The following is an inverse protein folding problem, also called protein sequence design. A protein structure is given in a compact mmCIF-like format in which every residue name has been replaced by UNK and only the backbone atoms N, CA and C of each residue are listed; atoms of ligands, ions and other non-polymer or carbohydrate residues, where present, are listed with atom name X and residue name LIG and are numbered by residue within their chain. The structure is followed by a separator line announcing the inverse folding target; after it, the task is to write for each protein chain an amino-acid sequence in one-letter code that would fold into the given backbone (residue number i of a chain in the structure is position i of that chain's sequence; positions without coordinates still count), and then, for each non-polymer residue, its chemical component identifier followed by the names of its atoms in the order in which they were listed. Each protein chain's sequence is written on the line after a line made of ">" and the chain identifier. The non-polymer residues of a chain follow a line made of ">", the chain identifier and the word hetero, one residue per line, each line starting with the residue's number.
data_IF_013612371770
#
_entry.id   IF_013612371770
#
_cell.length_a   1.000
_cell.length_b   1.000
_cell.length_c   1.000
_cell.angle_alpha   90.00
_cell.angle_beta   90.00
_cell.angle_gamma   90.00
#
_symmetry.space_group_name_H-M   'P 1'
#
loop_
_entity.id
_entity.type
_entity.pdbx_description
1 polymer ?
#
# COMPACT_ATOMS: atom_id res chain seq x y z
N UNK A 1 35.27 -11.22 -16.57
CA UNK A 1 34.38 -10.72 -16.67
C UNK A 1 34.50 -9.61 -15.38
N UNK A 2 34.22 -8.14 -15.42
CA UNK A 2 34.56 -7.32 -14.42
C UNK A 2 33.52 -7.52 -13.11
N UNK A 3 34.12 -7.51 -12.26
CA UNK A 3 32.84 -7.68 -10.73
C UNK A 3 31.47 -6.56 -10.79
N UNK A 4 31.74 -5.61 -11.15
CA UNK A 4 30.42 -5.09 -11.56
C UNK A 4 29.22 -5.55 -12.22
N UNK A 5 30.12 -6.17 -13.50
CA UNK A 5 29.40 -6.80 -14.40
C UNK A 5 28.88 -7.69 -13.62
N UNK A 6 29.65 -8.71 -13.00
CA UNK A 6 29.16 -9.76 -12.42
C UNK A 6 27.91 -9.77 -11.10
N UNK A 7 28.01 -8.78 -10.65
CA UNK A 7 27.08 -8.33 -9.87
C UNK A 7 25.62 -7.91 -10.47
N UNK A 8 25.72 -7.30 -11.30
CA UNK A 8 24.70 -7.13 -12.38
C UNK A 8 23.75 -7.61 -12.83
N UNK A 9 24.11 -8.59 -13.56
CA UNK A 9 24.24 -9.85 -14.05
C UNK A 9 23.16 -10.98 -12.25
N UNK A 10 24.26 -10.48 -11.50
CA UNK A 10 23.69 -11.48 -10.33
C UNK A 10 22.13 -10.78 -9.79
N UNK A 11 22.19 -9.43 -10.01
CA UNK A 11 20.71 -8.89 -9.37
C UNK A 11 19.71 -8.34 -10.44
N UNK A 12 19.69 -8.88 -11.88
CA UNK A 12 18.74 -9.51 -12.46
C UNK A 12 18.55 -10.67 -12.91
N UNK A 13 19.52 -11.62 -12.66
CA UNK A 13 18.80 -12.97 -12.34
C UNK A 13 18.06 -12.94 -10.91
N UNK A 14 18.42 -12.45 -9.90
CA UNK A 14 17.67 -12.64 -8.54
C UNK A 14 16.39 -11.58 -8.68
N UNK A 15 16.28 -10.88 -9.52
CA UNK A 15 15.03 -9.59 -9.83
C UNK A 15 14.30 -10.57 -10.69
N UNK A 16 14.57 -11.23 -11.85
CA UNK A 16 13.83 -12.34 -12.51
C UNK A 16 12.88 -13.50 -11.92
N UNK A 17 13.97 -14.37 -10.94
CA UNK A 17 13.67 -15.20 -9.81
C UNK A 17 12.62 -15.06 -8.76
N UNK A 18 12.77 -13.59 -8.23
CA UNK A 18 12.18 -13.22 -7.69
C UNK A 18 10.42 -13.01 -7.80
N UNK A 19 10.21 -11.88 -9.27
CA UNK A 19 9.53 -11.98 -9.19
C UNK A 19 8.58 -13.14 -10.39
N UNK A 20 9.20 -14.05 -10.46
CA UNK A 20 8.90 -15.37 -10.78
C UNK A 20 8.33 -16.11 -10.45
N UNK A 21 8.49 -16.32 -8.66
CA UNK A 21 8.34 -16.57 -7.25
C UNK A 21 6.92 -15.92 -6.86
N UNK A 22 7.43 -15.08 -6.60
CA UNK A 22 5.53 -14.10 -6.58
C UNK A 22 5.04 -14.77 -7.48
N UNK A 23 4.87 -14.58 -9.07
CA UNK A 23 4.02 -14.84 -9.74
C UNK A 23 2.99 -16.35 -9.77
N UNK A 24 4.03 -17.49 -9.49
CA UNK A 24 3.99 -18.74 -9.28
C UNK A 24 3.76 -19.51 -7.67
N UNK A 25 4.96 -18.58 -7.17
CA UNK A 25 4.98 -20.03 -6.33
C UNK A 25 4.24 -18.91 -4.96
N UNK A 26 4.32 -17.73 -4.30
CA UNK A 26 3.45 -17.04 -3.37
C UNK A 26 2.21 -17.35 -3.66
N UNK A 27 1.78 -18.20 -1.78
CA UNK A 27 0.65 -17.90 -1.65
C UNK A 27 0.06 -19.27 -2.83
N UNK A 28 -1.54 -19.45 -2.74
CA UNK A 28 -2.39 -19.94 -3.40
C UNK A 28 -3.14 -19.65 -4.62
N UNK A 29 -3.49 -18.44 -4.47
CA UNK A 29 -4.53 -17.43 -5.21
C UNK A 29 -3.47 -17.15 -6.54
N UNK A 30 -4.06 -17.28 -7.84
CA UNK A 30 -3.36 -16.79 -9.03
C UNK A 30 -3.79 -16.09 -9.66
N UNK A 31 -3.32 -15.23 -10.31
CA UNK A 31 -3.01 -14.83 -11.89
C UNK A 31 -3.82 -15.34 -12.94
N UNK A 32 -4.62 -14.23 -13.77
CA UNK A 32 -5.56 -15.42 -14.71
C UNK A 32 -4.40 -15.32 -16.10
N UNK A 33 -3.44 -13.80 -15.74
CA UNK A 33 -2.08 -14.01 -17.33
C UNK A 33 -1.27 -12.93 -16.49
N UNK A 34 -0.11 -13.55 -17.35
CA UNK A 34 1.41 -12.43 -16.74
C UNK A 34 0.65 -11.11 -16.87
N UNK A 35 -0.17 -10.67 -18.00
CA UNK A 35 -0.69 -9.20 -18.10
C UNK A 35 -1.12 -9.21 -17.14
N UNK A 36 -2.11 -9.55 -16.37
CA UNK A 36 -3.00 -9.19 -15.04
C UNK A 36 -1.97 -8.62 -13.62
N UNK A 37 -1.11 -10.07 -13.59
CA UNK A 37 0.08 -9.56 -12.45
C UNK A 37 1.41 -8.27 -12.65
N UNK A 38 1.61 -7.93 -13.74
CA UNK A 38 2.36 -6.91 -14.36
C UNK A 38 1.24 -6.04 -13.97
N UNK A 39 0.34 -5.53 -14.22
CA UNK A 39 -0.33 -4.77 -14.06
C UNK A 39 -1.00 -4.45 -12.53
N UNK A 40 -1.02 -5.57 -11.70
CA UNK A 40 -2.03 -5.65 -10.23
C UNK A 40 -1.40 -6.00 -9.32
N UNK A 41 0.19 -6.21 -9.41
CA UNK A 41 1.24 -6.23 -8.31
C UNK A 41 2.17 -5.93 -8.27
N UNK A 42 2.19 -4.94 -9.49
CA UNK A 42 4.00 -4.22 -9.59
C UNK A 42 5.38 -5.06 -8.72
N UNK A 43 5.26 -6.44 -10.01
CA UNK A 43 6.62 -7.01 -9.94
C UNK A 43 7.55 -6.51 -9.94
N UNK A 44 8.50 -5.50 -9.50
CA UNK A 44 9.11 -4.78 -9.90
C UNK A 44 10.07 -4.72 -8.43
N UNK A 45 8.75 -4.65 -6.99
CA UNK A 45 9.14 -5.19 -5.85
C UNK A 45 9.26 -6.02 -5.60
N UNK A 46 9.17 -6.86 -5.78
CA UNK A 46 9.34 -8.97 -5.65
C UNK A 46 10.69 -8.91 -4.77
N UNK A 47 11.76 -8.49 -5.59
CA UNK A 47 12.69 -8.29 -5.19
C UNK A 47 13.59 -8.08 -3.48
N UNK A 48 12.71 -6.77 -3.47
CA UNK A 48 12.83 -6.69 -2.09
C UNK A 48 11.67 -7.44 -1.32
N UNK A 49 10.56 -7.28 -1.64
CA UNK A 49 9.89 -8.42 -0.84
C UNK A 49 9.86 -9.81 -0.75
N UNK A 50 10.63 -10.25 -1.34
CA UNK A 50 11.51 -11.68 -1.00
C UNK A 50 12.32 -11.59 -0.15
N UNK A 51 13.15 -10.43 0.15
CA UNK A 51 14.32 -10.64 1.42
C UNK A 51 12.98 -10.26 2.67
N UNK A 52 12.14 -9.28 2.42
CA UNK A 52 10.96 -9.45 3.94
C UNK A 52 10.28 -10.59 4.12
N UNK A 53 9.94 -11.70 3.03
CA UNK A 53 9.57 -12.86 3.46
C UNK A 53 10.06 -13.68 4.04
N UNK A 54 11.62 -13.83 3.80
CA UNK A 54 12.80 -14.98 4.19
C UNK A 54 12.65 -13.91 5.53
N UNK A 55 13.13 -12.94 5.66
CA UNK A 55 13.38 -12.52 7.22
C UNK A 55 11.61 -12.13 7.98
N UNK A 56 10.64 -12.84 7.51
CA UNK A 56 8.99 -12.89 8.85
C UNK A 56 9.31 -14.19 9.47
N UNK A 57 8.88 -13.56 10.83
CA UNK A 57 8.78 -14.92 11.52
C UNK A 57 7.98 -15.97 10.96
N UNK A 58 8.36 -16.85 11.33
CA UNK A 58 7.22 -18.44 11.18
C UNK A 58 6.18 -18.48 11.14
N UNK A 59 5.73 -17.99 12.54
CA UNK A 59 4.12 -17.62 12.43
C UNK A 59 3.66 -16.81 11.82
N UNK A 60 3.90 -15.95 11.21
CA UNK A 60 3.73 -14.44 10.41
C UNK A 60 3.83 -14.84 8.87
N UNK A 61 4.06 -15.80 8.42
CA UNK A 61 3.94 -16.31 6.97
C UNK A 61 2.87 -16.59 6.32
N UNK A 62 1.51 -17.02 7.21
CA UNK A 62 0.33 -17.00 6.93
C UNK A 62 -0.32 -15.52 6.32
N UNK A 63 -0.95 -15.78 5.36
CA UNK A 63 -1.96 -14.70 4.76
C UNK A 63 -2.96 -13.96 5.42
N UNK A 64 -3.72 -14.39 6.47
CA UNK A 64 -3.98 -14.46 7.21
C UNK A 64 -3.55 -14.06 8.99
N UNK A 65 -3.88 -13.57 10.04
CA UNK A 65 -3.53 -13.55 11.62
C UNK A 65 -4.51 -13.08 12.06
N UNK A 66 -4.18 -13.60 13.43
CA UNK A 66 -5.15 -12.91 14.27
C UNK A 66 -4.03 -11.67 14.97
N UNK A 67 -4.88 -10.51 15.56
CA UNK A 67 -4.24 -9.42 16.13
C UNK A 67 -3.18 -9.86 17.33
N UNK A 68 -3.22 -10.29 17.92
CA UNK A 68 -3.20 -10.98 19.19
C UNK A 68 -1.83 -10.58 19.78
N UNK A 69 -0.87 -10.57 18.41
CA UNK A 69 0.50 -10.52 18.44
C UNK A 69 1.06 -8.95 18.80
N UNK A 70 0.11 -7.86 18.61
CA UNK A 70 0.06 -6.34 18.37
C UNK A 70 0.29 -6.23 19.93
N UNK A 71 1.42 -5.70 20.78
CA UNK A 71 1.18 -5.02 21.70
C UNK A 71 0.27 -4.12 22.23
N UNK A 72 -0.82 -4.58 23.06
CA UNK A 72 -1.68 -3.01 23.26
C UNK A 72 -2.91 -3.33 22.68
N UNK A 73 -3.21 -4.34 21.60
CA UNK A 73 -4.40 -4.61 20.59
C UNK A 73 -5.76 -4.29 21.31
N UNK A 74 -5.96 -4.55 22.58
CA UNK A 74 -7.02 -4.99 23.36
C UNK A 74 -7.58 -3.40 23.46
N UNK A 75 -6.89 -2.04 23.27
CA UNK A 75 -7.00 -1.09 23.64
C UNK A 75 -8.28 -0.55 22.82
N UNK A 76 -8.13 -1.07 21.41
CA UNK A 76 -8.81 -0.22 20.40
C UNK A 76 -9.89 -1.57 20.52
N UNK A 77 -9.79 -3.14 20.62
CA UNK A 77 -10.90 -3.89 20.45
C UNK A 77 -12.04 -3.16 21.54
N UNK A 78 -11.61 -2.96 22.96
CA UNK A 78 -12.33 -2.38 23.82
C UNK A 78 -12.85 -0.99 23.56
N UNK A 79 -12.20 -0.13 23.05
CA UNK A 79 -12.74 1.01 22.24
C UNK A 79 -13.57 1.32 20.89
N UNK A 80 -13.58 0.26 20.35
CA UNK A 80 -14.14 0.32 18.98
C UNK A 80 -15.26 1.36 18.83
N UNK A 81 -16.03 1.54 19.57
CA UNK A 81 -17.06 2.21 19.45
C UNK A 81 -16.70 3.76 19.83
N UNK A 82 -15.87 4.23 20.38
CA UNK A 82 -15.28 5.76 20.58
C UNK A 82 -14.79 5.95 19.16
N UNK A 83 -13.66 4.81 18.52
CA UNK A 83 -13.50 4.99 17.07
C UNK A 83 -14.31 5.33 16.19
N UNK A 84 -15.28 4.63 16.22
CA UNK A 84 -16.71 4.47 15.18
C UNK A 84 -17.11 5.63 15.43
N UNK A 85 -17.46 6.69 16.17
CA UNK A 85 -18.22 7.57 16.68
C UNK A 85 -17.54 8.71 16.21
N UNK A 86 -16.27 8.43 15.93
CA UNK A 86 -15.51 9.77 15.41
C UNK A 86 -15.33 10.01 13.96
N UNK A 87 -15.26 8.42 13.61
CA UNK A 87 -15.45 7.94 11.88
C UNK A 87 -17.17 8.19 11.56
N UNK A 88 -17.71 8.27 12.00
CA UNK A 88 -19.38 8.71 11.67
C UNK A 88 -19.41 10.21 11.56
N UNK A 89 -19.40 10.69 12.38
CA UNK A 89 -18.82 11.60 12.49
C UNK A 89 -18.38 12.76 11.30
N UNK A 90 -17.06 12.17 10.97
CA UNK A 90 -16.31 12.55 9.36
C UNK A 90 -17.27 11.99 8.12
N UNK A 91 -17.57 11.10 8.95
CA UNK A 91 -18.76 10.89 7.26
C UNK A 91 -20.01 11.29 7.14
N UNK A 92 -20.33 11.86 8.28
CA UNK A 92 -21.51 12.66 8.14
C UNK A 92 -21.29 14.47 8.03
N UNK A 93 -19.94 14.58 7.95
CA UNK A 93 -19.36 15.46 7.62
C UNK A 93 -19.49 16.10 6.24
N UNK A 94 -19.22 14.36 5.62
CA UNK A 94 -18.91 14.68 3.91
C UNK A 94 -17.65 14.49 3.43
N UNK A 95 -16.66 14.59 4.34
CA UNK A 95 -15.15 14.61 4.39
C UNK A 95 -14.42 13.55 2.90
N UNK A 96 -15.26 12.25 3.22
CA UNK A 96 -15.24 11.45 2.39
C UNK A 96 -15.34 11.22 0.62
N UNK A 97 -16.29 12.32 0.63
CA UNK A 97 -16.52 12.52 -0.89
C UNK A 97 -15.88 13.73 -1.27
N UNK A 98 -15.11 14.70 -0.56
CA UNK A 98 -14.62 15.44 -0.56
C UNK A 98 -13.01 15.21 -1.21
N UNK A 99 -12.84 14.24 -0.55
CA UNK A 99 -11.33 13.91 -0.48
C UNK A 99 -11.05 13.22 -1.66
N UNK A 100 -11.89 12.41 -2.35
CA UNK A 100 -12.08 11.59 -3.74
C UNK A 100 -12.43 12.55 -5.06
N UNK A 101 -12.96 13.67 -4.90
CA UNK A 101 -13.13 14.62 -5.40
C UNK A 101 -11.59 15.53 -6.67
N UNK A 102 -11.91 15.12 -7.67
CA UNK A 102 -10.86 15.98 -8.93
C UNK A 102 -10.28 17.26 -8.39
N UNK A 103 -9.00 17.45 -7.98
CA UNK A 103 -8.71 18.93 -7.49
C UNK A 103 -8.62 19.12 -5.90
N UNK A 104 -8.90 17.99 -5.19
CA UNK A 104 -8.70 18.01 -3.92
C UNK A 104 -7.40 17.73 -3.30
N UNK A 105 -6.33 18.30 -2.27
CA UNK A 105 -5.68 17.75 -2.16
C UNK A 105 -5.27 16.01 -1.66
N UNK A 106 -6.25 15.70 -1.10
CA UNK A 106 -6.16 14.05 -1.03
C UNK A 106 -6.30 12.97 -2.18
N UNK A 107 -6.83 13.32 -3.14
CA UNK A 107 -7.29 12.62 -4.76
C UNK A 107 -5.54 12.43 -5.37
N UNK A 108 -4.72 13.67 -4.67
CA UNK A 108 -3.59 12.59 -5.60
C UNK A 108 -2.85 11.95 -5.04
N UNK A 109 -3.48 10.80 -4.74
CA UNK A 109 -2.82 9.88 -3.72
C UNK A 109 -2.19 8.52 -4.27
N UNK A 110 -0.67 8.35 -4.38
CA UNK A 110 -0.35 7.33 -5.21
C UNK A 110 -0.47 5.78 -4.64
N UNK A 111 -0.71 5.68 -3.45
CA UNK A 111 -1.38 4.24 -3.18
C UNK A 111 -2.45 4.08 -3.72
N UNK A 112 -3.35 4.80 -3.54
CA UNK A 112 -4.67 4.67 -3.30
C UNK A 112 -5.58 5.32 -4.34
N UNK A 113 -4.95 6.36 -5.06
CA UNK A 113 -5.90 6.37 -5.96
C UNK A 113 -7.11 6.00 -6.91
N UNK A 114 -6.39 4.76 -7.48
CA UNK A 114 -7.02 3.79 -8.51
C UNK A 114 -8.27 3.46 -7.65
N UNK A 115 -8.71 3.29 -6.41
CA UNK A 115 -9.85 2.78 -5.96
C UNK A 115 -10.37 3.88 -5.81
N UNK A 116 -10.59 5.25 -5.64
CA UNK A 116 -11.80 6.35 -6.00
C UNK A 116 -12.35 5.92 -7.10
N UNK A 117 -12.10 5.09 -7.84
CA UNK A 117 -13.09 4.96 -9.38
C UNK A 117 -14.15 4.03 -9.07
N UNK A 118 -14.23 3.29 -7.30
CA UNK A 118 -15.16 2.52 -7.76
C UNK A 118 -15.81 2.68 -6.12
N UNK A 119 -16.00 3.91 -5.83
CA UNK A 119 -16.79 4.73 -4.84
C UNK A 119 -15.66 4.91 -3.87
N UNK A 120 -14.49 3.96 -3.06
CA UNK A 120 -13.76 4.20 -2.01
C UNK A 120 -13.29 4.92 -2.09
N UNK A 121 -13.04 5.62 -0.42
CA UNK A 121 -12.83 6.59 -0.20
C UNK A 121 -12.08 6.62 1.27
N UNK A 122 -11.10 7.23 1.87
CA UNK A 122 -10.63 7.19 3.18
C UNK A 122 -10.32 8.64 3.44
N UNK A 123 -10.16 8.46 5.08
CA UNK A 123 -9.30 9.95 5.67
C UNK A 123 -8.16 9.44 7.04
N UNK A 124 -6.84 10.04 6.34
CA UNK A 124 -5.47 9.78 7.66
C UNK A 124 -5.90 10.19 8.57
N UNK A 125 -5.27 9.13 9.19
CA UNK A 125 -5.38 9.83 11.00
C UNK A 125 -3.54 10.05 11.06
N UNK A 126 -2.85 9.06 10.95
CA UNK A 126 -1.17 9.16 11.03
C UNK A 126 -0.58 8.22 10.26
N UNK A 127 0.45 8.72 9.47
CA UNK A 127 1.13 8.23 8.25
C UNK A 127 2.89 7.98 8.72
N UNK A 128 3.24 6.84 8.90
CA UNK A 128 4.75 6.78 9.16
C UNK A 128 5.82 7.73 9.86
N UNK A 129 5.38 8.22 11.19
CA UNK A 129 5.90 8.79 11.75
C UNK A 129 5.25 10.46 11.66
N UNK A 130 4.43 11.01 10.61
CA UNK A 130 3.71 12.20 10.69
C UNK A 130 1.87 11.97 10.97
N UNK A 131 1.98 12.55 12.00
CA UNK A 131 0.42 12.83 12.26
C UNK A 131 -0.49 13.84 11.79
N UNK A 132 -1.67 13.74 11.05
CA UNK A 132 -2.40 14.54 10.34
C UNK A 132 -3.20 15.41 11.14
N UNK A 133 -2.61 17.06 10.60
CA UNK A 133 -3.82 17.96 11.65
C UNK A 133 -5.16 17.89 11.85
N UNK A 134 -5.61 17.31 10.38
CA UNK A 134 -7.07 17.34 10.43
C UNK A 134 -7.44 15.97 11.54
N UNK A 135 -6.55 15.31 11.21
CA UNK A 135 -6.78 14.08 12.53
C UNK A 135 -6.57 14.61 13.89
N UNK A 136 -5.76 15.20 14.28
CA UNK A 136 -5.58 15.91 15.60
C UNK A 136 -7.20 16.46 15.93
N UNK A 137 -7.54 17.33 15.41
CA UNK A 137 -8.94 18.20 15.53
C UNK A 137 -10.12 17.19 15.21
N UNK A 138 -10.65 16.36 14.39
CA UNK A 138 -11.32 15.60 14.07
C UNK A 138 -11.32 14.12 14.98
N UNK A 139 -10.28 13.83 15.12
CA UNK A 139 -10.46 12.37 15.86
C UNK A 139 -9.25 12.27 16.58
N UNK A 140 -9.70 13.54 17.84
CA UNK A 140 -8.25 12.77 19.25
C UNK A 140 -8.81 12.06 20.05
N UNK A 141 -9.55 11.23 20.07
CA UNK A 141 -10.14 9.86 20.98
C UNK A 141 -9.20 8.96 20.18
N UNK A 142 -9.51 8.70 19.09
CA UNK A 142 -8.97 7.77 18.34
C UNK A 142 -6.95 7.77 17.97
N UNK A 143 -6.86 9.30 17.86
CA UNK A 143 -5.52 9.18 17.77
C UNK A 143 -4.26 8.42 19.30
N UNK A 144 -5.33 9.13 20.26
CA UNK A 144 -4.86 8.98 21.68
C UNK A 144 -4.83 7.67 22.08
N UNK A 145 -5.57 6.58 21.34
CA UNK A 145 -6.10 5.42 21.48
C UNK A 145 -4.55 4.36 20.40
N UNK A 146 -4.65 4.83 19.51
CA UNK A 146 -3.85 4.19 18.48
C UNK A 146 -2.01 4.89 18.66
N UNK A 147 -1.64 5.77 19.80
CA UNK A 147 -0.51 5.96 20.46
C UNK A 147 -0.50 5.20 21.22
N UNK A 148 -1.20 4.47 21.71
CA UNK A 148 -1.26 2.85 22.97
C UNK A 148 -0.52 1.92 22.34
N UNK A 149 -0.53 1.71 20.86
CA UNK A 149 -0.05 0.53 20.04
C UNK A 149 1.05 0.95 19.39
N UNK A 150 2.39 0.31 19.87
CA UNK A 150 3.59 0.88 19.38
C UNK A 150 3.72 0.16 17.70
N UNK A 151 3.13 -0.60 17.36
CA UNK A 151 3.19 -1.39 16.12
C UNK A 151 2.87 -0.98 14.46
N UNK A 152 1.52 0.72 15.28
CA UNK A 152 0.88 1.08 14.42
C UNK A 152 1.95 1.88 13.73
N UNK A 153 2.08 1.75 12.23
CA UNK A 153 3.18 3.09 11.58
C UNK A 153 2.26 3.60 10.87
N UNK A 154 0.94 3.48 10.59
CA UNK A 154 0.03 4.01 9.41
C UNK A 154 -1.41 3.79 9.69
N UNK A 155 -2.38 5.05 10.05
CA UNK A 155 -3.79 4.57 10.20
C UNK A 155 -4.42 5.75 9.87
N UNK A 156 -5.44 5.10 9.17
CA UNK A 156 -6.72 5.63 8.27
C UNK A 156 -8.34 5.06 8.43
N UNK A 157 -8.63 5.95 8.38
CA UNK A 157 -10.22 5.14 8.24
C UNK A 157 -10.71 4.53 6.40
N UNK A 158 -11.30 3.71 6.35
CA UNK A 158 -11.56 3.36 4.87
C UNK A 158 -13.25 3.58 4.71
N UNK A 159 -14.02 3.95 3.53
CA UNK A 159 -14.96 3.93 3.72
C UNK A 159 -14.89 3.21 2.21
N UNK A 160 -16.26 1.86 2.07
CA UNK A 160 -16.08 1.26 0.93
C UNK A 160 -17.50 1.18 0.70
N UNK A 161 -18.48 1.65 -0.07
CA UNK A 161 -20.29 2.10 -0.42
C UNK A 161 -20.55 0.70 -0.81
N UNK A 162 -21.81 0.96 -0.87
CA UNK A 162 -23.04 -0.16 -0.99
C UNK A 162 -22.60 -0.49 -2.58
N UNK A 163 -22.27 -1.65 -3.16
CA UNK A 163 -22.41 -2.02 -4.36
C UNK A 163 -20.91 -2.09 -4.98
N UNK A 164 -20.17 -1.73 -4.53
CA UNK A 164 -18.71 -1.51 -5.05
C UNK A 164 -17.64 -2.57 -4.43
N UNK A 165 -16.72 -2.75 -5.32
CA UNK A 165 -15.89 -3.46 -5.88
C UNK A 165 -14.21 -3.32 -5.67
N UNK A 166 -13.45 -3.67 -4.61
CA UNK A 166 -11.99 -3.78 -5.12
C UNK A 166 -11.31 -4.93 -5.58
N UNK A 167 -10.91 -4.65 -6.95
CA UNK A 167 -10.84 -5.47 -7.75
C UNK A 167 -9.45 -6.23 -7.60
N UNK A 168 -8.82 -7.59 -7.50
CA UNK A 168 -7.69 -8.29 -7.35
C UNK A 168 -6.43 -7.68 -7.77
N UNK A 169 -5.55 -7.19 -6.49
CA UNK A 169 -4.56 -6.65 -6.50
C UNK A 169 -3.51 -6.99 -5.16
N UNK A 170 -2.43 -6.92 -5.51
CA UNK A 170 -1.19 -6.81 -4.51
C UNK A 170 -0.83 -5.85 -3.74
N UNK A 171 -0.29 -5.40 -2.90
CA UNK A 171 0.40 -3.90 -2.64
C UNK A 171 1.75 -4.27 -2.95
N UNK A 172 2.00 -3.24 -3.28
CA UNK A 172 3.97 -3.75 -3.91
C UNK A 172 4.95 -3.58 -2.89
N UNK A 173 4.77 -3.54 -1.58
CA UNK A 173 5.82 -2.46 -0.78
C UNK A 173 5.06 -3.58 0.78
N UNK A 174 5.79 -4.49 0.97
CA UNK A 174 5.43 -5.42 1.91
C UNK A 174 5.69 -4.99 3.38
N UNK A 175 6.44 -3.91 3.37
CA UNK A 175 6.74 -3.06 4.68
C UNK A 175 6.31 -3.66 5.95
N UNK A 176 4.85 -3.31 5.93
CA UNK A 176 4.03 -3.87 6.89
C UNK A 176 2.84 -4.97 7.05
N UNK A 177 2.12 -5.12 7.58
CA UNK A 177 0.68 -6.33 7.67
C UNK A 177 -0.25 -5.35 7.56
N UNK A 178 -1.38 -5.66 7.14
CA UNK A 178 -2.68 -4.68 7.10
C UNK A 178 -3.67 -5.16 8.08
N UNK A 179 -4.01 -4.51 9.47
CA UNK A 179 -5.10 -4.16 10.67
C UNK A 179 -5.94 -3.77 10.09
N UNK A 180 -7.43 -4.74 10.14
CA UNK A 180 -8.65 -4.43 10.05
C UNK A 180 -9.50 -4.19 11.33
N UNK A 181 -10.24 -2.84 11.59
CA UNK A 181 -10.77 -3.06 12.66
C UNK A 181 -12.59 -2.64 12.40
N UNK A 182 -13.87 -3.44 12.24
CA UNK A 182 -14.78 -3.01 11.42
C UNK A 182 -15.62 -2.31 12.70
N UNK A 183 -15.72 -0.61 12.13
CA UNK A 183 -16.61 -0.23 12.88
C UNK A 183 -17.84 0.01 12.80
N UNK A 184 -18.11 0.75 11.32
CA UNK A 184 -19.74 0.59 11.00
C UNK A 184 -19.80 -0.47 9.71
N UNK A 185 -20.01 -1.53 9.99
CA UNK A 185 -20.16 -2.20 8.55
C UNK A 185 -21.67 -2.84 8.20
N UNK A 186 -22.06 -3.45 7.32
CA UNK A 186 -23.46 -4.33 7.02
C UNK A 186 -23.72 -5.29 8.13
N UNK A 187 -22.31 -5.89 8.72
CA UNK A 187 -22.90 -7.21 9.40
C UNK A 187 -23.52 -8.11 8.62
N UNK A 188 -23.23 -8.48 7.21
CA UNK A 188 -23.70 -9.47 6.62
C UNK A 188 -22.68 -9.65 5.66
N UNK A 189 -22.40 -11.29 5.44
CA UNK A 189 -21.41 -11.72 4.58
C UNK A 189 -21.05 -11.54 3.17
N UNK A 190 -22.08 -10.81 2.47
CA UNK A 190 -22.02 -10.09 1.08
C UNK A 190 -20.93 -8.58 1.51
N UNK A 191 -20.82 -8.49 2.53
CA UNK A 191 -19.31 -7.64 2.77
C UNK A 191 -17.79 -7.89 3.50
N UNK A 192 -17.09 -8.99 2.03
CA UNK A 192 -16.19 -9.08 2.48
C UNK A 192 -14.73 -8.91 1.90
N UNK A 193 -13.52 -9.56 2.33
CA UNK A 193 -12.23 -9.66 1.37
C UNK A 193 -12.12 -10.94 0.96
N UNK A 194 -11.25 -11.52 0.24
CA UNK A 194 -10.47 -12.49 -0.02
C UNK A 194 -9.06 -12.38 -0.02
N UNK A 195 -8.32 -13.04 0.31
CA UNK A 195 -6.81 -12.82 0.55
C UNK A 195 -6.19 -14.19 0.61
N UNK A 196 -5.45 -14.45 -0.59
CA UNK A 196 -5.40 -15.32 -0.71
C UNK A 196 -6.00 -16.80 -1.05
N UNK A 197 -7.11 -16.61 -1.33
CA UNK A 197 -7.87 -17.71 -1.51
C UNK A 197 -9.41 -17.74 -0.16
N UNK A 198 -8.22 -16.90 1.15
CA UNK A 198 -9.31 -17.18 2.24
C UNK A 198 -10.14 -16.24 2.59
N UNK A 199 -11.44 -16.44 2.69
CA UNK A 199 -12.45 -15.22 2.77
C UNK A 199 -12.82 -14.71 4.17
N UNK A 200 -13.16 -13.64 4.39
CA UNK A 200 -13.23 -12.73 5.37
C UNK A 200 -14.47 -11.55 5.51
N UNK A 201 -15.46 -12.44 6.65
CA UNK A 201 -16.33 -10.79 6.54
C UNK A 201 -16.36 -9.97 7.51
N UNK A 202 -16.39 -8.40 7.08
CA UNK A 202 -15.91 -7.74 8.23
C UNK A 202 -17.33 -7.59 9.15
N UNK A 203 -17.33 -7.74 10.81
CA UNK A 203 -18.11 -7.40 11.43
C UNK A 203 -17.89 -6.40 12.53
N UNK A 204 -19.04 -5.20 12.56
CA UNK A 204 -18.46 -4.92 13.88
C UNK A 204 -17.65 -4.44 15.14
N UNK A 205 -16.70 -4.29 15.51
CA UNK A 205 -15.47 -4.61 16.71
C UNK A 205 -15.13 -6.13 16.39
N UNK A 206 -14.95 -6.50 15.28
CA UNK A 206 -13.96 -7.67 14.44
C UNK A 206 -12.43 -7.13 13.63
N UNK A 207 -11.69 -8.15 14.18
CA UNK A 207 -10.31 -7.25 13.85
C UNK A 207 -9.68 -8.81 13.12
N UNK A 208 -8.75 -8.05 12.12
CA UNK A 208 -7.76 -9.04 11.59
C UNK A 208 -6.41 -8.52 11.08
N UNK A 209 -5.64 -9.24 11.07
CA UNK A 209 -4.78 -8.99 10.16
C UNK A 209 -4.20 -9.81 9.22
N UNK A 210 -3.70 -9.01 8.16
CA UNK A 210 -3.23 -9.75 6.42
C UNK A 210 -1.85 -8.82 6.05
N UNK A 211 -1.05 -9.85 5.18
CA UNK A 211 -0.13 -9.66 4.59
C UNK A 211 -0.96 -8.93 3.08
N UNK A 212 -0.69 -8.18 3.03
CA UNK A 212 -1.08 -6.99 1.83
C UNK A 212 -0.56 -7.28 0.74
N UNK A 213 0.63 -8.17 0.51
CA UNK A 213 0.98 -8.36 -0.73
C UNK A 213 0.77 -9.97 -0.79
N UNK A 214 0.08 -10.33 -0.48
CA UNK A 214 -0.76 -11.68 -0.92
C UNK A 214 -1.99 -11.16 -1.73
N UNK A 215 -2.18 -11.89 -3.65
CA UNK A 215 -3.42 -10.91 -3.62
C UNK A 215 -4.50 -11.29 -3.26
N UNK A 216 -5.42 -9.95 -3.31
CA UNK A 216 -6.70 -9.75 -2.70
C UNK A 216 -7.84 -9.12 -3.07
N UNK A 217 -8.72 -9.20 -2.51
CA UNK A 217 -9.95 -8.38 -3.55
C UNK A 217 -11.13 -7.90 -2.39
N UNK A 218 -11.72 -7.51 -2.44
CA UNK A 218 -12.64 -7.00 -1.86
C UNK A 218 -14.05 -6.53 -2.27
N UNK A 219 -15.15 -6.96 -1.70
CA UNK A 219 -16.54 -6.48 -2.21
C UNK A 219 -17.61 -6.43 -1.30
N UNK A 220 -18.55 -4.84 -1.09
CA UNK A 220 -19.78 -4.85 -0.80
C UNK A 220 -20.52 -4.73 -1.18
N UNK A 221 -21.32 -5.78 -1.42
CA UNK A 221 -22.77 -5.82 -2.43
C UNK A 221 -24.09 -6.16 -1.67
N UNK A 222 -23.41 -5.31 -0.28
CA UNK A 222 -24.62 -4.90 0.94
C UNK A 222 -25.52 -3.81 0.51
N UNK A 223 -26.45 -3.48 1.28
CA UNK A 223 -27.19 -2.01 1.24
C UNK A 223 -27.06 -1.20 2.04
N UNK A 224 -25.56 -1.01 2.52
CA UNK A 224 -24.98 -0.17 3.17
C UNK A 224 -23.52 -0.09 3.01
N UNK A 225 -23.22 1.08 3.49
CA UNK A 225 -21.60 1.02 3.37
C UNK A 225 -20.95 0.39 4.54
N UNK A 226 -19.22 0.02 4.13
CA UNK A 226 -18.69 -0.52 5.19
C UNK A 226 -17.46 0.55 5.47
N UNK A 227 -17.01 1.08 6.82
CA UNK A 227 -16.62 2.02 7.31
C UNK A 227 -15.55 1.36 8.75
N UNK A 228 -14.41 0.88 7.97
CA UNK A 228 -13.45 0.77 9.12
C UNK A 228 -11.99 1.52 9.61
N UNK A 229 -11.70 1.16 10.82
CA UNK A 229 -10.06 1.79 11.05
C UNK A 229 -9.18 0.38 10.01
N UNK A 230 -8.29 0.81 9.27
CA UNK A 230 -7.50 0.55 8.94
C UNK A 230 -5.66 0.64 9.04
N UNK A 231 -5.41 -0.44 9.67
CA UNK A 231 -3.75 0.62 9.90
C UNK A 231 -2.39 -0.53 9.22
N UNK A 232 -1.48 0.27 8.82
CA UNK A 232 -0.38 -0.33 8.62
C UNK A 232 0.51 -0.63 10.17
N UNK A 233 0.48 -1.94 10.34
CA UNK A 233 1.23 -2.60 11.23
C UNK A 233 2.57 -2.70 11.26
N UNK A 234 3.50 -3.05 11.90
CA UNK A 234 4.99 -3.71 12.14
C UNK A 234 4.81 -5.22 11.72
N UNK A 235 5.50 -5.56 10.54
CA UNK A 235 5.66 -6.99 10.00
C UNK A 235 6.53 -7.47 10.93
N UNK A 236 6.47 -8.78 11.82
CA UNK A 236 7.28 -9.50 12.61
C UNK A 236 8.45 -10.21 11.94
N UNK A 237 9.55 -9.60 12.30
CA UNK A 237 10.74 -9.94 11.84
C UNK A 237 12.34 -10.03 12.44
N UNK A 238 12.86 -11.04 11.89
CA UNK A 238 14.18 -11.14 12.64
C UNK A 238 15.11 -9.68 12.61
N UNK A 239 15.53 -9.36 13.19
CA UNK A 239 16.87 -8.15 13.48
C UNK A 239 17.06 -7.81 11.92
N UNK A 240 17.72 -8.81 11.33
CA UNK A 240 18.06 -8.55 10.01
C UNK A 240 16.73 -7.82 8.84
N UNK A 241 15.63 -8.42 9.12
CA UNK A 241 14.48 -8.17 8.10
C UNK A 241 13.81 -6.44 8.90
N UNK A 242 14.42 -6.59 10.26
CA UNK A 242 13.96 -5.18 10.78
C UNK A 242 14.80 -4.21 10.25
N UNK A 243 16.01 -4.23 9.92
CA UNK A 243 16.75 -3.34 9.41
C UNK A 243 16.71 -2.93 8.09
N UNK A 244 16.71 -4.02 7.12
CA UNK A 244 16.40 -3.61 5.58
C UNK A 244 15.05 -3.14 5.28
N UNK A 245 13.83 -3.36 6.19
CA UNK A 245 12.47 -3.09 6.40
C UNK A 245 12.96 -1.21 6.74
N UNK A 246 13.89 -0.83 7.70
CA UNK A 246 13.70 0.61 8.16
C UNK A 246 14.33 1.35 6.82
N UNK A 247 14.78 0.57 6.05
CA UNK A 247 15.29 1.97 4.78
C UNK A 247 13.91 1.88 4.04
N UNK A 248 12.90 0.77 3.73
CA UNK A 248 11.89 0.36 3.04
C UNK A 248 10.63 1.12 3.52
N UNK A 249 10.78 1.55 4.82
CA UNK A 249 9.58 2.86 5.47
C UNK A 249 10.12 4.09 5.07
N UNK A 250 11.21 4.43 4.61
CA UNK A 250 11.84 5.93 4.70
C UNK A 250 11.10 6.07 3.49
N UNK A 251 10.88 5.05 2.72
CA UNK A 251 10.35 5.18 1.51
C UNK A 251 8.88 5.89 1.53
N UNK A 252 8.33 5.10 2.40
CA UNK A 252 6.61 4.95 2.85
C UNK A 252 6.36 6.10 3.11
N UNK A 253 7.18 6.57 4.10
CA UNK A 253 7.16 7.84 4.69
C UNK A 253 6.96 9.01 3.78
N UNK A 254 7.39 8.91 2.93
CA UNK A 254 7.86 9.95 1.66
C UNK A 254 6.36 10.37 0.95
N UNK A 255 5.19 9.22 1.25
CA UNK A 255 3.90 9.01 0.36
C UNK A 255 2.84 9.78 1.23
N UNK A 256 3.21 10.87 2.52
CA UNK A 256 2.09 11.15 3.17
C UNK A 256 1.35 12.00 2.12
N UNK A 257 -0.12 11.86 2.51
CA UNK A 257 -1.16 12.49 1.40
C UNK A 257 -2.18 12.91 2.71
N UNK A 258 -2.24 14.51 1.99
CA UNK A 258 -2.55 15.46 2.95
C UNK A 258 -4.88 14.90 2.84
N UNK A 259 -5.41 15.10 3.89
CA UNK A 259 -6.90 15.30 3.92
C UNK A 259 -7.36 16.80 3.75
N UNK A 260 -6.74 17.52 4.23
CA UNK A 260 -6.87 18.68 4.08
C UNK A 260 -5.71 19.54 3.80
N UNK A 261 -5.58 20.91 3.54
CA UNK A 261 -4.11 22.10 3.33
C UNK A 261 -3.98 22.05 4.33
N UNK A 262 -4.62 22.24 5.47
CA UNK A 262 -3.24 21.85 6.81
C UNK A 262 -2.46 20.83 7.08
N UNK A 263 -2.95 19.64 6.33
CA UNK A 263 -2.03 18.59 6.20
C UNK A 263 -0.79 19.08 5.25
N UNK A 264 0.55 17.95 5.93
CA UNK A 264 1.60 17.98 5.56
C UNK A 264 1.79 17.13 4.23
N UNK A 265 1.98 17.24 3.23
CA UNK A 265 2.47 16.77 2.05
C UNK A 265 3.88 16.03 1.64
N UNK A 266 3.73 14.61 1.36
CA UNK A 266 4.99 13.95 1.34
C UNK A 266 6.10 14.31 -0.03
N UNK A 267 7.01 14.00 -0.30
CA UNK A 267 7.70 14.45 -1.20
C UNK A 267 6.82 13.71 -2.53
N UNK A 268 6.76 12.19 -2.14
CA UNK A 268 6.46 11.33 -3.58
C UNK A 268 5.36 11.81 -3.95
N UNK A 269 3.83 12.58 -2.85
CA UNK A 269 2.72 13.03 -3.38
C UNK A 269 3.28 14.45 -4.14
N UNK A 270 4.14 15.30 -3.60
CA UNK A 270 4.43 16.86 -4.27
C UNK A 270 4.10 16.11 -5.64
N UNK A 271 5.40 15.24 -6.06
CA UNK A 271 5.54 14.74 -7.46
C UNK A 271 4.76 14.31 -7.98
N UNK A 272 4.22 13.74 -7.79
CA UNK A 272 2.77 13.21 -7.80
C UNK A 272 1.65 14.07 -8.45
N UNK A 273 1.47 15.02 -7.93
CA UNK A 273 0.25 16.26 -8.00
C UNK A 273 0.68 17.06 -9.05
N UNK A 274 2.02 16.89 -9.06
CA UNK A 274 2.95 17.65 -10.14
C UNK A 274 2.75 17.64 -11.39
N UNK A 275 2.73 15.95 -11.40
CA UNK A 275 2.67 15.31 -12.73
C UNK A 275 1.13 14.74 -13.28
N UNK A 276 0.44 15.35 -12.09
CA UNK A 276 -0.97 14.81 -12.71
C UNK A 276 -1.95 15.46 -14.01
N UNK A 277 -1.69 16.73 -13.75
CA UNK A 277 -2.22 17.11 -15.26
C UNK A 277 -1.56 16.84 -16.68
N UNK A 278 -0.41 16.45 -16.51
CA UNK A 278 0.65 15.63 -17.53
C UNK A 278 0.28 13.54 -18.07
N UNK A 279 -1.00 13.45 -16.84
CA UNK A 279 -1.49 12.32 -17.68
C UNK A 279 -2.47 12.18 -17.87
N UNK A 280 -3.54 13.43 -17.60
CA UNK A 280 -4.55 13.72 -18.14
C UNK A 280 -4.54 13.73 -20.07
N UNK A 281 -3.55 14.63 -20.20
CA UNK A 281 -3.11 14.94 -22.18
C UNK A 281 -2.46 13.52 -22.30
N UNK A 282 -1.63 12.88 -21.50
CA UNK A 282 -1.28 11.46 -22.12
C UNK A 282 -2.68 10.68 -22.23
N UNK A 283 -3.82 10.91 -21.74
CA UNK A 283 -4.97 10.16 -22.23
C UNK A 283 -5.51 10.15 -23.46
N UNK A 284 -5.70 11.80 -23.34
CA UNK A 284 -6.31 12.37 -24.81
C UNK A 284 -5.66 11.97 -25.74
N UNK A 285 -4.33 11.92 -25.70
CA UNK A 285 -3.30 11.97 -26.53
C UNK A 285 -2.75 10.28 -27.09
N UNK A 286 -3.21 9.34 -25.63
CA UNK A 286 -3.64 7.69 -26.39
C UNK A 286 -5.02 7.73 -27.06
N UNK A 287 -5.90 8.25 -27.24
CA UNK A 287 -7.32 8.34 -27.43
C UNK A 287 -6.94 8.64 -28.92
N UNK A 288 -6.41 9.66 -29.14
CA UNK A 288 -6.04 9.88 -30.08
C UNK A 288 -4.95 9.17 -31.37
N UNK A 289 -4.10 9.22 -31.09
CA UNK A 289 -2.90 8.61 -31.61
C UNK A 289 -2.59 7.23 -30.94
N UNK A 290 -3.12 6.24 -30.65
CA UNK A 290 -2.82 4.88 -30.03
C UNK A 290 -1.34 4.52 -30.54
N UNK A 291 -1.29 4.17 -31.40
CA UNK A 291 -0.08 3.65 -32.05
C UNK A 291 1.11 4.34 -32.09
N UNK A 292 1.56 5.64 -31.96
CA UNK A 292 2.52 6.72 -31.24
C UNK A 292 2.66 6.85 -29.88
N UNK A 293 1.60 6.73 -29.53
CA UNK A 293 1.32 6.70 -28.05
C UNK A 293 1.93 5.31 -27.16
N UNK A 294 1.65 4.11 -27.86
CA UNK A 294 2.27 2.82 -27.25
C UNK A 294 3.79 3.35 -27.57
N UNK A 295 4.63 3.38 -28.87
CA UNK A 295 5.76 3.34 -29.56
C UNK A 295 6.53 4.50 -28.33
N UNK A 296 6.05 6.05 -28.12
CA UNK A 296 6.74 6.61 -26.85
C UNK A 296 6.69 6.09 -25.92
N UNK A 297 5.47 5.53 -25.30
CA UNK A 297 5.70 4.94 -23.73
C UNK A 297 6.56 3.87 -23.69
N UNK A 298 6.99 3.41 -24.47
CA UNK A 298 8.03 1.59 -24.64
C UNK A 298 9.37 2.71 -24.40
N UNK A 299 9.61 3.67 -25.56
CA UNK A 299 11.06 4.62 -25.37
C UNK A 299 11.29 4.89 -24.19
N UNK A 300 10.21 6.30 -23.64
CA UNK A 300 10.03 6.13 -22.09
C UNK A 300 10.37 5.49 -21.42
N UNK A 301 9.98 4.26 -21.30
CA UNK A 301 10.11 3.04 -20.38
C UNK A 301 11.56 2.42 -20.20
N UNK A 302 12.24 2.56 -21.46
CA UNK A 302 13.26 1.71 -21.84
C UNK A 302 14.39 2.64 -21.81
N UNK A 303 14.02 4.35 -21.92
CA UNK A 303 14.94 5.15 -21.10
C UNK A 303 15.33 5.24 -19.95
N UNK A 304 13.79 5.16 -18.70
CA UNK A 304 14.10 5.06 -18.05
C UNK A 304 14.80 3.77 -17.19
N UNK A 305 14.60 2.65 -17.46
CA UNK A 305 15.19 1.27 -16.96
C UNK A 305 16.69 1.31 -17.46
N UNK A 306 17.19 2.02 -18.62
CA UNK A 306 18.68 1.93 -18.79
C UNK A 306 19.18 3.26 -18.12
N UNK A 307 18.75 4.15 -17.70
CA UNK A 307 19.02 5.70 -16.44
C UNK A 307 19.06 4.73 -15.29
N UNK A 308 18.28 3.89 -14.62
CA UNK A 308 18.42 2.82 -13.67
C UNK A 308 19.88 2.13 -13.90
N UNK A 309 19.87 1.24 -14.76
CA UNK A 309 21.02 0.52 -14.90
C UNK A 309 22.37 1.11 -15.39
N UNK A 310 22.41 2.40 -15.63
CA UNK A 310 24.03 3.24 -15.68
C UNK A 310 23.89 3.66 -14.22
N UNK A 311 23.13 4.36 -13.65
CA UNK A 311 23.40 4.54 -12.07
C UNK A 311 24.15 3.71 -11.52
N UNK A 312 22.94 2.51 -11.28
CA UNK A 312 23.45 1.59 -10.34
C UNK A 312 24.74 0.14 -11.09
N UNK A 313 25.51 0.48 -12.24
CA UNK A 313 26.46 0.61 -12.90
C UNK A 313 27.16 1.60 -12.19
N UNK A 314 27.00 2.52 -12.44
CA UNK A 314 28.23 3.60 -11.82
C UNK A 314 28.28 3.47 -10.40
N UNK A 315 27.59 3.28 -9.74
CA UNK A 315 28.09 3.07 -8.07
C UNK A 315 28.46 1.77 -8.40
N UNK A 316 28.34 0.62 -8.09
CA UNK A 316 29.38 -0.50 -8.39
C UNK A 316 30.65 -0.42 -8.42
N UNK A 317 30.53 0.02 -9.55
CA UNK A 317 31.94 0.48 -10.39
C UNK A 317 32.76 1.62 -9.71
N UNK A 318 31.94 2.29 -9.28
CA UNK A 318 32.85 3.27 -8.28
C UNK A 318 33.52 2.64 -7.06
N UNK A 319 32.68 1.82 -6.30
CA UNK A 319 33.02 0.66 -5.37
C UNK A 319 33.84 -0.46 -5.66
N UNK A 320 34.34 -0.45 -6.79
CA UNK A 320 35.17 -0.96 -7.66
C UNK A 320 36.47 -0.53 -7.52
N UNK A 321 36.29 0.46 -7.98
CA UNK A 321 37.84 1.60 -8.00
C UNK A 321 38.23 1.89 -6.89
N UNK A 322 37.33 2.23 -5.78
CA UNK A 322 37.70 2.71 -4.40
C UNK A 322 38.24 1.61 -3.31
N UNK A 323 37.91 0.66 -3.55
CA UNK A 323 37.45 -0.68 -2.64
C UNK A 323 38.63 -1.75 -3.38
N UNK A 324 38.71 -2.04 -4.29
CA UNK A 324 39.05 -3.85 -4.91
C UNK A 324 39.98 -3.79 -5.87
N UNK A 325 40.20 -2.57 -6.07
CA UNK A 325 41.79 -1.74 -7.06
C UNK A 325 42.66 -0.87 -6.47
N UNK A 326 42.87 -0.84 -5.12
CA UNK A 326 43.70 -0.61 -4.61
C UNK A 326 44.68 -1.21 -3.91
#
# INVERSE_FOLDING_TARGET
>A
MNLSIMIIIGLIVYSIAAMTYVYRWRGKARYDSLSQYLRKSWPIFAPFNCVLYMTTCSFAKKPILDADFLENIEVLRANWTTIRDEAIALESSGVFDVIKTPGADGYYDVGFRTFYKRGWSKFYLKWYGTTHVSAQRLCPKTLALLNQVPAIRGAMFSLLPAGSELSLHADPIGSSFRYHLGLLTPNAENCQINIDGQTRTWFDGKDFVFDETYPHFAYNTANSARLILMCDVDRPMNIFGRIFNSAYRILVKGTVVPNTPEDKRGVYSAIFKFFAPFRQYSIQFREKHFKTYKILKFILNLTLLSLIFMLLYGVVYLFEILFLMN
#
